data_IF_406490244296
#
_entry.id   IF_406490244296
#
_cell.length_a   1.000
_cell.length_b   1.000
_cell.length_c   1.000
_cell.angle_alpha   90.00
_cell.angle_beta   90.00
_cell.angle_gamma   90.00
#
_symmetry.space_group_name_H-M   'P 1'
#
loop_
_entity.id
_entity.type
_entity.pdbx_description
1 polymer ?
#
# COMPACT_ATOMS: atom_id res chain seq x y z
N UNK A 1 0.61 10.23 -18.05
CA UNK A 1 0.11 10.70 -16.30
C UNK A 1 -0.13 9.35 -16.22
N UNK A 2 0.47 8.12 -16.84
CA UNK A 2 -0.50 6.71 -16.25
C UNK A 2 0.63 6.04 -15.22
N UNK A 3 2.16 6.49 -15.38
CA UNK A 3 2.91 5.87 -14.34
C UNK A 3 3.79 7.36 -13.21
N UNK A 4 2.72 8.29 -13.03
CA UNK A 4 2.79 9.06 -11.92
C UNK A 4 2.59 8.53 -10.64
N UNK A 5 3.47 8.62 -9.95
CA UNK A 5 3.27 7.89 -8.76
C UNK A 5 2.12 8.97 -7.64
N UNK A 6 1.90 8.32 -6.42
CA UNK A 6 0.50 9.21 -5.88
C UNK A 6 1.09 10.07 -4.76
N UNK A 7 2.48 10.20 -4.26
CA UNK A 7 2.57 11.48 -3.66
C UNK A 7 3.15 12.30 -4.28
N UNK A 8 3.72 12.08 -5.78
CA UNK A 8 3.64 13.33 -6.98
C UNK A 8 2.52 13.91 -7.37
N UNK A 9 1.43 13.18 -7.70
CA UNK A 9 0.49 13.27 -8.07
C UNK A 9 -0.31 14.47 -6.53
N UNK A 10 -0.53 14.00 -5.86
CA UNK A 10 -0.99 14.82 -4.29
C UNK A 10 0.27 16.16 -3.88
N UNK A 11 1.20 16.02 -3.88
CA UNK A 11 2.14 17.26 -3.86
C UNK A 11 1.64 18.08 -4.72
N UNK A 12 1.94 17.90 -6.20
CA UNK A 12 1.33 18.90 -7.36
C UNK A 12 0.17 19.02 -7.59
N UNK A 13 -1.11 19.00 -6.38
CA UNK A 13 -2.32 19.32 -6.33
C UNK A 13 -2.56 20.15 -5.13
N UNK A 14 -1.54 19.77 -4.13
CA UNK A 14 -1.36 20.86 -2.75
C UNK A 14 -0.55 21.82 -3.32
N UNK A 15 0.40 21.80 -4.22
CA UNK A 15 0.83 23.11 -4.65
C UNK A 15 0.35 24.10 -5.53
N UNK A 16 -0.92 23.24 -6.53
CA UNK A 16 -1.69 24.37 -7.26
C UNK A 16 -2.79 24.65 -6.36
N UNK A 17 -3.46 24.12 -5.29
CA UNK A 17 -4.13 24.82 -4.09
C UNK A 17 -3.53 26.04 -3.38
N UNK A 18 -2.44 25.63 -3.22
CA UNK A 18 -1.81 26.98 -2.49
C UNK A 18 -1.62 28.16 -2.92
N UNK A 19 -1.00 27.94 -4.29
CA UNK A 19 -1.02 28.80 -5.34
C UNK A 19 -1.88 29.61 -5.36
N UNK A 20 -3.32 29.17 -5.44
CA UNK A 20 -4.37 29.99 -5.20
C UNK A 20 -5.41 30.32 -4.26
N UNK A 21 -4.79 31.29 -3.28
CA UNK A 21 -5.42 31.12 -1.45
C UNK A 21 -6.73 31.59 -1.63
N UNK A 22 -7.55 31.97 -2.81
CA UNK A 22 -8.45 32.92 -2.74
C UNK A 22 -9.39 31.76 -3.56
N UNK A 23 -9.49 30.69 -4.12
CA UNK A 23 -9.42 29.64 -4.76
C UNK A 23 -11.59 29.36 -4.61
N UNK A 24 -11.55 29.63 -3.52
CA UNK A 24 -12.91 29.53 -2.56
C UNK A 24 -13.62 28.29 -2.73
N UNK A 25 -12.92 26.88 -3.45
CA UNK A 25 -13.25 25.87 -3.38
C UNK A 25 -13.45 25.33 -1.37
N UNK A 26 -14.42 24.60 -0.85
CA UNK A 26 -14.55 24.12 0.19
C UNK A 26 -13.22 22.69 0.30
N UNK A 27 -13.48 21.88 1.71
CA UNK A 27 -12.02 20.99 1.57
C UNK A 27 -12.93 19.71 0.78
N UNK A 28 -14.02 19.68 0.87
CA UNK A 28 -14.60 18.40 0.31
C UNK A 28 -14.66 18.39 -1.48
N UNK A 29 -15.06 19.88 -2.10
CA UNK A 29 -14.75 19.97 -3.55
C UNK A 29 -13.57 19.68 -3.70
N UNK A 30 -12.22 20.44 -2.79
CA UNK A 30 -10.89 19.63 -3.16
C UNK A 30 -10.50 18.33 -3.30
N UNK A 31 -11.21 17.69 -2.45
CA UNK A 31 -11.20 15.99 -2.38
C UNK A 31 -12.07 15.34 -3.50
N UNK A 32 -12.82 15.89 -3.73
CA UNK A 32 -13.56 15.19 -5.22
C UNK A 32 -12.83 15.55 -6.41
N UNK A 33 -12.32 17.01 -6.52
CA UNK A 33 -11.44 17.28 -7.49
C UNK A 33 -10.40 15.93 -7.75
N UNK A 34 -9.62 16.03 -6.65
CA UNK A 34 -8.50 14.52 -6.58
C UNK A 34 -9.45 13.64 -6.49
N UNK A 35 -9.76 12.96 -6.16
CA UNK A 35 -10.07 11.85 -6.51
C UNK A 35 -10.94 11.45 -7.85
N UNK A 36 -11.81 12.42 -8.41
CA UNK A 36 -12.08 12.34 -9.72
C UNK A 36 -10.88 12.24 -10.80
N UNK A 37 -10.38 13.18 -10.53
CA UNK A 37 -8.71 13.37 -11.22
C UNK A 37 -7.65 12.18 -11.54
N UNK A 38 -7.86 11.47 -10.41
CA UNK A 38 -6.96 9.79 -10.60
C UNK A 38 -7.28 9.11 -11.63
N UNK A 39 -5.95 8.30 -11.80
CA UNK A 39 -6.51 7.48 -12.89
C UNK A 39 -7.07 6.27 -11.92
N UNK A 40 -7.38 5.08 -12.90
CA UNK A 40 -8.36 4.15 -11.99
C UNK A 40 -7.30 2.84 -10.56
N UNK A 41 -6.18 2.63 -11.84
CA UNK A 41 -5.01 2.42 -10.57
C UNK A 41 -5.23 2.91 -9.27
N UNK A 42 -4.90 3.94 -9.02
CA UNK A 42 -4.38 4.87 -8.28
C UNK A 42 -5.86 4.77 -7.16
N UNK A 43 -7.02 5.22 -7.85
CA UNK A 43 -8.37 5.15 -7.18
C UNK A 43 -8.55 3.85 -6.67
N UNK A 44 -8.02 2.86 -7.10
CA UNK A 44 -8.20 1.76 -6.24
C UNK A 44 -7.68 1.14 -5.48
N UNK A 45 -6.15 1.44 -5.15
CA UNK A 45 -5.32 1.67 -4.36
C UNK A 45 -5.33 2.59 -3.54
N UNK A 46 -5.73 3.90 -3.21
CA UNK A 46 -6.45 4.54 -2.39
C UNK A 46 -7.73 3.80 -1.77
N UNK A 47 -8.70 3.46 -2.40
CA UNK A 47 -9.78 2.76 -1.77
C UNK A 47 -9.67 1.39 -1.11
N UNK A 48 -8.53 0.91 -1.32
CA UNK A 48 -7.74 -0.68 -0.92
C UNK A 48 -7.15 -0.12 0.54
N UNK A 49 -6.58 0.84 0.79
CA UNK A 49 -5.53 1.06 1.92
C UNK A 49 -6.72 1.90 2.95
N UNK A 50 -7.79 2.76 2.60
CA UNK A 50 -8.73 3.04 2.84
C UNK A 50 -9.51 2.06 3.81
N UNK A 51 -9.89 0.74 3.23
CA UNK A 51 -10.85 -0.47 3.68
C UNK A 51 -11.85 -0.48 2.86
N UNK A 52 -11.96 0.59 1.78
CA UNK A 52 -13.04 0.81 1.04
C UNK A 52 -13.63 2.10 1.05
N UNK A 53 -14.34 2.80 0.37
CA UNK A 53 -15.48 3.55 0.75
C UNK A 53 -14.66 4.92 1.24
N UNK A 54 -13.66 5.06 0.76
CA UNK A 54 -12.89 6.71 0.97
C UNK A 54 -13.60 7.82 0.62
N UNK A 55 -14.72 7.78 -0.47
CA UNK A 55 -15.61 9.29 -0.55
C UNK A 55 -17.01 9.11 0.57
N UNK A 56 -17.10 8.32 2.05
CA UNK A 56 -18.25 8.33 2.93
C UNK A 56 -17.40 9.23 3.95
N UNK A 57 -16.11 8.99 4.17
CA UNK A 57 -15.08 9.95 5.10
C UNK A 57 -15.73 11.42 5.21
N UNK A 58 -15.40 12.20 6.39
CA UNK A 58 -15.80 13.55 6.71
C UNK A 58 -14.72 14.30 5.66
N UNK A 59 -14.92 15.38 5.45
CA UNK A 59 -13.65 16.05 4.55
C UNK A 59 -12.46 16.11 5.12
N UNK A 60 -12.19 16.29 6.49
CA UNK A 60 -11.06 16.60 6.79
C UNK A 60 -10.38 15.07 7.06
N UNK A 61 -11.06 14.52 7.34
CA UNK A 61 -10.35 12.85 7.53
C UNK A 61 -9.74 12.40 6.03
N UNK A 62 -10.46 12.91 5.11
CA UNK A 62 -10.49 12.36 3.62
C UNK A 62 -8.82 13.29 3.33
N UNK A 63 -8.89 14.23 3.26
CA UNK A 63 -7.68 15.20 3.48
C UNK A 63 -6.54 14.44 4.50
N UNK A 64 -6.51 14.19 5.48
CA UNK A 64 -5.43 13.68 6.13
C UNK A 64 -5.02 11.95 5.93
N UNK A 65 -5.96 11.56 5.11
CA UNK A 65 -5.78 10.41 5.04
C UNK A 65 -5.01 10.23 3.58
N UNK A 66 -5.44 11.38 2.58
CA UNK A 66 -4.19 11.92 1.54
C UNK A 66 -3.08 12.06 1.88
N UNK A 67 -2.90 12.69 2.79
CA UNK A 67 -1.55 13.20 3.15
C UNK A 67 -0.67 12.01 3.74
N UNK A 68 -1.43 10.77 4.54
CA UNK A 68 -0.57 9.24 5.37
C UNK A 68 -0.08 8.95 3.60
N UNK A 69 -1.29 8.39 2.89
CA UNK A 69 -1.20 7.69 1.30
C UNK A 69 -0.54 8.77 0.56
N UNK A 70 0.25 9.74 0.68
CA UNK A 70 1.17 10.22 -0.04
C UNK A 70 2.25 10.30 0.91
N UNK A 71 2.78 10.09 2.32
CA UNK A 71 3.13 10.09 3.03
C UNK A 71 4.19 8.31 2.71
N UNK A 72 3.14 7.55 2.59
CA UNK A 72 3.35 5.88 2.43
C UNK A 72 4.03 5.65 1.13
N UNK A 73 3.05 6.13 0.29
CA UNK A 73 3.57 5.91 -1.65
C UNK A 73 5.11 6.41 -1.72
N UNK A 74 5.90 7.20 -0.93
CA UNK A 74 7.23 7.51 -0.96
C UNK A 74 7.70 6.23 -1.21
N UNK A 75 7.99 5.25 -0.95
CA UNK A 75 8.59 3.90 -0.46
C UNK A 75 8.17 2.92 -0.94
N UNK A 76 7.31 2.73 -1.93
CA UNK A 76 6.73 2.06 -2.74
C UNK A 76 7.46 0.88 -3.43
N UNK A 77 8.56 1.90 -4.33
CA UNK A 77 9.66 1.12 -4.64
C UNK A 77 10.82 1.23 -4.74
N UNK A 78 10.75 1.11 -3.17
CA UNK A 78 12.08 0.50 -2.76
C UNK A 78 11.90 -0.60 -2.57
N UNK A 79 13.08 -1.63 -3.27
CA UNK A 79 13.13 -2.63 -3.16
C UNK A 79 13.00 -3.18 -1.61
N UNK A 80 12.30 -3.65 -1.28
CA UNK A 80 11.84 -4.04 0.04
C UNK A 80 13.01 -4.86 1.02
N UNK A 81 14.31 -5.79 0.12
CA UNK A 81 15.31 -6.26 0.49
C UNK A 81 16.62 -4.80 -0.15
N UNK A 82 16.85 -3.98 1.13
CA UNK A 82 18.38 -3.76 1.21
C UNK A 82 19.29 -4.32 0.45
N UNK A 83 19.88 -4.86 -0.69
CA UNK A 83 20.62 -5.22 -1.35
C UNK A 83 21.76 -5.45 -0.27
N UNK A 84 22.47 -6.88 0.68
CA UNK A 84 23.93 -6.56 1.34
C UNK A 84 24.43 -5.95 -0.04
N UNK A 85 25.90 -5.36 0.33
CA UNK A 85 26.40 -5.16 -0.17
C UNK A 85 27.32 -5.91 -1.44
N UNK A 86 27.39 -5.92 -2.74
CA UNK A 86 27.18 -7.16 -3.23
C UNK A 86 28.86 -7.11 -3.80
N UNK A 87 29.69 -8.10 -2.75
CA UNK A 87 31.14 -8.27 -2.93
C UNK A 87 30.66 -9.75 -2.86
N UNK A 88 30.47 -10.49 -4.21
CA UNK A 88 31.48 -11.74 -4.67
C UNK A 88 30.55 -12.07 -6.21
N UNK A 89 31.60 -11.65 -6.92
CA UNK A 89 31.43 -12.53 -8.27
C UNK A 89 30.90 -13.91 -8.27
N UNK A 90 30.10 -14.17 -9.35
CA UNK A 90 29.24 -15.36 -10.41
C UNK A 90 28.28 -15.31 -10.78
N UNK A 91 28.44 -15.30 -12.27
CA UNK A 91 27.17 -16.03 -12.86
C UNK A 91 25.97 -15.63 -13.36
N UNK A 92 26.11 -15.48 -14.33
CA UNK A 92 24.45 -14.56 -15.22
C UNK A 92 24.29 -15.99 -15.77
N UNK A 93 23.49 -16.50 -15.75
CA UNK A 93 22.32 -17.53 -16.68
C UNK A 93 21.25 -17.40 -16.05
N UNK A 94 20.19 -17.12 -17.00
CA UNK A 94 18.98 -17.34 -17.03
C UNK A 94 17.72 -17.72 -15.98
N UNK A 95 16.74 -16.98 -15.89
CA UNK A 95 15.55 -17.64 -16.28
C UNK A 95 14.40 -16.12 -14.98
N UNK A 96 13.58 -15.68 -15.57
CA UNK A 96 12.33 -16.04 -15.85
C UNK A 96 11.32 -16.45 -15.08
N UNK A 97 10.78 -15.58 -14.31
CA UNK A 97 9.21 -16.29 -13.45
C UNK A 97 9.29 -16.64 -12.15
N UNK A 98 8.01 -16.34 -11.44
CA UNK A 98 7.85 -16.75 -10.48
C UNK A 98 8.81 -16.28 -9.12
N UNK A 99 8.22 -15.64 -8.44
CA UNK A 99 9.21 -15.85 -6.51
C UNK A 99 9.68 -16.73 -6.33
N UNK A 100 11.22 -16.41 -6.68
CA UNK A 100 11.76 -17.58 -6.26
C UNK A 100 11.88 -17.32 -4.96
N UNK A 101 11.16 -18.61 -3.58
CA UNK A 101 12.00 -18.48 -2.33
C UNK A 101 13.29 -18.44 -1.59
N UNK A 102 13.84 -18.08 -1.06
CA UNK A 102 15.11 -18.05 -0.44
C UNK A 102 15.34 -19.23 0.20
N UNK A 103 16.79 -20.30 -0.46
CA UNK A 103 17.07 -21.52 -0.87
C UNK A 103 17.07 -22.12 0.79
N UNK A 104 17.25 -20.90 1.88
CA UNK A 104 17.21 -21.07 3.22
C UNK A 104 15.52 -21.02 4.07
N UNK A 105 14.52 -20.76 3.46
CA UNK A 105 13.39 -21.09 4.32
C UNK A 105 13.05 -22.58 4.09
N UNK A 106 12.11 -23.28 5.15
CA UNK A 106 11.94 -24.49 4.82
C UNK A 106 10.93 -23.82 5.21
N UNK A 107 9.70 -23.23 4.13
CA UNK A 107 8.72 -23.29 3.73
C UNK A 107 7.69 -24.73 4.65
N UNK A 108 8.03 -25.69 4.88
CA UNK A 108 7.36 -26.41 4.92
C UNK A 108 7.03 -26.67 6.65
N UNK A 109 7.89 -26.98 7.29
CA UNK A 109 8.40 -26.46 8.97
C UNK A 109 7.43 -25.43 9.04
N UNK A 110 7.54 -24.08 8.34
CA UNK A 110 6.81 -22.77 8.91
C UNK A 110 4.73 -23.02 8.56
N UNK A 111 4.60 -23.70 7.41
CA UNK A 111 3.38 -24.28 7.36
C UNK A 111 3.00 -25.70 8.39
N UNK A 112 3.40 -26.41 8.48
CA UNK A 112 3.24 -27.18 9.71
C UNK A 112 3.02 -26.44 11.07
N UNK A 113 3.90 -25.47 11.48
CA UNK A 113 3.76 -24.31 12.30
C UNK A 113 2.31 -24.15 12.46
N UNK A 114 1.59 -23.80 11.20
CA UNK A 114 0.55 -22.54 11.31
C UNK A 114 -0.81 -23.46 11.49
N UNK A 115 -0.62 -24.17 10.93
CA UNK A 115 -1.21 -25.86 10.85
C UNK A 115 -1.42 -26.10 12.48
N UNK A 116 -0.71 -26.43 12.74
CA UNK A 116 -0.38 -26.77 14.76
C UNK A 116 -1.35 -25.51 15.31
N UNK A 117 -0.67 -24.77 15.12
CA UNK A 117 -1.79 -23.28 15.47
C UNK A 117 -3.32 -23.29 15.59
N UNK A 118 -3.52 -23.43 14.10
CA UNK A 118 -5.16 -23.27 14.05
C UNK A 118 -5.64 -24.70 14.67
N UNK A 119 -5.38 -25.75 14.75
CA UNK A 119 -5.78 -27.11 15.38
C UNK A 119 -6.19 -26.69 16.62
N UNK A 120 -4.86 -25.85 17.63
CA UNK A 120 -5.23 -25.27 18.57
C UNK A 120 -6.14 -24.05 19.37
N UNK A 121 -6.57 -23.52 18.37
CA UNK A 121 -7.19 -22.49 18.46
C UNK A 121 -8.70 -23.25 18.21
N UNK A 122 -8.97 -24.02 17.50
CA UNK A 122 -10.35 -24.48 17.07
C UNK A 122 -10.90 -25.63 18.86
N UNK A 123 -9.70 -26.22 18.89
CA UNK A 123 -9.93 -27.27 19.65
C UNK A 123 -9.94 -26.19 21.19
N UNK A 124 -9.69 -25.17 21.25
CA UNK A 124 -10.08 -23.75 22.66
C UNK A 124 -11.63 -23.40 22.42
N UNK A 125 -11.83 -22.98 20.57
CA UNK A 125 -13.20 -22.97 20.86
C UNK A 125 -14.16 -23.79 20.92
N UNK A 126 -14.00 -25.15 20.63
CA UNK A 126 -14.62 -26.41 21.39
C UNK A 126 -15.11 -26.65 22.99
N UNK A 127 -13.90 -25.71 23.38
CA UNK A 127 -13.47 -25.68 25.11
C UNK A 127 -14.48 -24.76 25.43
N UNK A 128 -14.85 -23.86 24.36
CA UNK A 128 -15.14 -22.23 25.56
C UNK A 128 -17.00 -22.74 25.42
N UNK A 129 -17.10 -23.36 24.45
CA UNK A 129 -18.88 -23.32 24.30
C UNK A 129 -19.65 -24.86 25.15
N UNK A 130 -18.93 -25.58 26.34
CA UNK A 130 -18.85 -26.71 27.06
C UNK A 130 -19.52 -25.94 28.40
#
# INVERSE_FOLDING_TARGET
MEDEKFFACWERFREIVAACPHHGFDNWMLVSYFYEGMAPPMKQLLETMCGGDFMNKNPDEAFQFLDYVAEVSRSWDEPIVKKPSRDRTMNRARASGVYTLPEGLDVQAKLATVIRRLDDLEAKEFKRYK
#
